data_IF_400241670696
#
_entry.id   IF_400241670696
#
_cell.length_a   1.000
_cell.length_b   1.000
_cell.length_c   1.000
_cell.angle_alpha   90.00
_cell.angle_beta   90.00
_cell.angle_gamma   90.00
#
_symmetry.space_group_name_H-M   'P 1'
#
loop_
_entity.id
_entity.type
_entity.pdbx_description
1 polymer ?
#
# COMPACT_ATOMS: atom_id res chain seq x y z
N UNK A 1 -2.60 59.16 -10.66
CA UNK A 1 -3.09 57.81 -9.92
C UNK A 1 -3.39 56.51 -10.76
N UNK A 2 -3.12 56.56 -12.28
CA UNK A 2 -3.02 55.49 -12.77
C UNK A 2 -1.90 54.18 -12.54
N UNK A 3 -0.61 54.70 -12.31
CA UNK A 3 0.62 54.28 -11.68
C UNK A 3 0.09 53.18 -10.75
N UNK A 4 -0.56 54.04 -9.77
CA UNK A 4 -0.85 53.05 -8.68
C UNK A 4 -2.14 51.57 -8.87
N UNK A 5 -2.91 51.33 -10.19
CA UNK A 5 -3.89 50.67 -10.54
C UNK A 5 -3.34 49.86 -11.24
N UNK A 6 -2.14 50.51 -12.25
CA UNK A 6 -1.27 48.99 -12.87
C UNK A 6 -0.30 48.32 -11.67
N UNK A 7 -0.13 48.38 -10.64
CA UNK A 7 0.91 48.27 -9.55
C UNK A 7 0.17 47.15 -9.01
N UNK A 8 -1.26 47.27 -8.31
CA UNK A 8 -2.18 46.31 -8.01
C UNK A 8 -2.53 46.00 -8.84
N UNK A 9 -3.16 46.04 -10.14
CA UNK A 9 -3.32 44.91 -10.58
C UNK A 9 -2.40 43.87 -10.90
N UNK A 10 -0.88 44.09 -11.47
CA UNK A 10 0.15 43.21 -10.85
C UNK A 10 0.05 42.57 -10.00
N UNK A 11 -0.02 42.97 -8.77
CA UNK A 11 -0.02 42.24 -7.58
C UNK A 11 -0.84 41.24 -7.14
N UNK A 12 -2.25 41.14 -8.00
CA UNK A 12 -3.55 40.16 -7.80
C UNK A 12 -3.10 39.54 -8.68
N UNK A 13 -2.26 39.70 -9.95
CA UNK A 13 -2.33 38.68 -11.12
C UNK A 13 -1.33 37.47 -10.38
N UNK A 14 -0.37 38.18 -9.72
CA UNK A 14 0.56 37.28 -8.88
C UNK A 14 0.20 36.29 -7.47
N UNK A 15 -0.88 36.40 -7.21
CA UNK A 15 -1.54 35.90 -6.01
C UNK A 15 -2.31 34.81 -6.59
N UNK A 16 -2.48 34.22 -7.97
CA UNK A 16 -3.47 33.19 -8.48
C UNK A 16 -3.11 32.00 -9.16
N UNK A 17 -1.77 31.29 -8.47
CA UNK A 17 -1.70 30.10 -8.85
C UNK A 17 -1.29 29.41 -7.87
N UNK A 18 -2.03 28.94 -6.62
CA UNK A 18 -2.14 28.17 -5.81
C UNK A 18 -2.18 26.80 -6.55
N UNK A 19 -0.89 26.30 -7.39
CA UNK A 19 -1.01 24.75 -7.49
C UNK A 19 -1.47 24.08 -6.12
N UNK A 20 -2.67 23.31 -5.56
CA UNK A 20 -3.11 22.86 -4.92
C UNK A 20 -2.87 21.09 -5.46
N UNK A 21 -2.43 20.66 -4.69
CA UNK A 21 -1.54 18.90 -5.33
C UNK A 21 -3.51 18.70 -4.59
N UNK A 22 -3.79 18.08 -5.89
CA UNK A 22 -5.30 17.38 -6.22
C UNK A 22 -4.65 15.80 -5.72
N UNK A 23 -4.99 15.16 -4.20
CA UNK A 23 -5.49 14.12 -4.17
C UNK A 23 -5.94 12.67 -5.02
N UNK A 24 -4.72 11.95 -5.45
CA UNK A 24 -5.29 10.63 -6.23
C UNK A 24 -5.78 9.39 -5.45
N UNK A 25 -6.60 9.01 -5.62
CA UNK A 25 -7.40 7.40 -5.02
C UNK A 25 -7.58 6.38 -5.67
N UNK A 26 -7.33 5.36 -4.45
CA UNK A 26 -7.61 3.97 -5.45
C UNK A 26 -8.80 3.24 -3.87
N UNK A 27 -9.58 2.25 -4.49
CA UNK A 27 -10.16 1.07 -4.06
C UNK A 27 -10.16 -0.23 -4.63
N UNK A 28 -9.46 -1.32 -4.07
CA UNK A 28 -9.89 -2.41 -4.53
C UNK A 28 -10.21 -3.37 -3.92
N UNK A 29 -11.24 -4.40 -3.63
CA UNK A 29 -11.40 -5.49 -3.53
C UNK A 29 -11.07 -6.91 -4.19
N UNK A 30 -11.25 -7.71 -3.66
CA UNK A 30 -11.41 -9.54 -4.33
C UNK A 30 -11.24 -10.56 -3.09
N UNK A 31 -11.04 -11.38 -3.52
CA UNK A 31 -11.08 -12.67 -2.59
C UNK A 31 -10.16 -13.56 -2.87
N UNK A 32 -9.20 -13.63 -1.79
CA UNK A 32 -8.18 -14.80 -1.66
C UNK A 32 -8.40 -16.08 -0.91
N UNK A 33 -8.06 -17.32 -1.93
CA UNK A 33 -8.09 -18.73 -1.70
C UNK A 33 -7.29 -19.23 -1.49
N UNK A 34 -6.83 -20.32 -0.44
CA UNK A 34 -5.90 -21.35 -0.88
C UNK A 34 -6.50 -22.68 -0.97
N UNK A 35 -6.31 -23.48 -1.95
CA UNK A 35 -6.79 -24.28 -3.14
C UNK A 35 -8.08 -23.66 -2.65
N UNK A 36 -9.14 -25.00 -2.55
CA UNK A 36 -10.13 -25.08 -1.75
C UNK A 36 -11.19 -23.47 -0.67
N UNK A 37 -10.07 -23.53 -0.17
CA UNK A 37 -10.40 -23.07 1.08
C UNK A 37 -10.25 -21.28 1.13
N UNK A 38 -10.84 -20.97 1.52
CA UNK A 38 -10.71 -19.15 1.80
C UNK A 38 -9.21 -18.97 2.24
N UNK A 39 -8.94 -17.75 2.07
CA UNK A 39 -7.37 -17.75 2.95
C UNK A 39 -8.01 -16.11 4.22
N UNK A 40 -7.52 -16.71 5.11
CA UNK A 40 -8.22 -16.05 6.11
C UNK A 40 -6.85 -15.29 6.94
N UNK A 41 -7.29 -13.81 7.14
CA UNK A 41 -5.91 -13.63 7.60
C UNK A 41 -4.48 -12.81 6.86
N UNK A 42 -4.83 -12.99 5.64
CA UNK A 42 -3.47 -12.78 4.89
C UNK A 42 -3.35 -10.86 4.93
N UNK A 43 -1.48 -10.91 4.98
CA UNK A 43 -2.05 -9.27 4.97
C UNK A 43 -1.75 -9.03 3.07
N UNK A 44 -2.34 -7.81 3.22
CA UNK A 44 -2.10 -7.07 1.92
C UNK A 44 -2.49 -5.56 1.79
N UNK A 45 -1.01 -5.17 1.55
CA UNK A 45 -0.56 -3.71 1.46
C UNK A 45 -0.53 -3.33 -0.23
N UNK A 46 -0.77 -2.05 0.15
CA UNK A 46 -1.19 -0.97 -0.78
C UNK A 46 -0.10 0.29 -1.31
N UNK A 47 0.72 0.26 -2.24
CA UNK A 47 1.82 0.87 -2.35
C UNK A 47 1.63 1.60 -3.80
N UNK A 48 2.51 2.93 -3.38
CA UNK A 48 2.39 3.71 -4.34
C UNK A 48 4.27 3.57 -5.43
N UNK A 49 3.91 3.20 -6.89
CA UNK A 49 5.37 3.31 -7.56
C UNK A 49 5.26 4.14 -8.52
N UNK A 50 6.42 5.20 -8.70
CA UNK A 50 7.06 6.00 -9.03
C UNK A 50 8.66 5.55 -9.57
N UNK A 51 8.71 6.73 -10.33
CA UNK A 51 10.63 6.80 -10.16
C UNK A 51 11.32 7.01 -9.42
N UNK A 52 10.85 7.86 -8.60
CA UNK A 52 12.01 7.49 -7.67
C UNK A 52 11.52 6.82 -6.03
N UNK A 53 10.39 5.89 -6.08
CA UNK A 53 10.77 4.56 -5.60
C UNK A 53 9.45 3.72 -5.19
N UNK A 54 9.34 2.95 -4.28
CA UNK A 54 8.18 2.62 -3.88
C UNK A 54 7.47 3.34 -2.38
N UNK A 55 6.31 3.71 -2.09
CA UNK A 55 6.21 4.26 -1.10
C UNK A 55 4.80 3.85 -0.50
N UNK A 56 4.91 3.28 1.02
CA UNK A 56 3.78 2.61 1.34
C UNK A 56 2.37 3.28 1.25
N UNK A 57 1.28 3.02 1.50
CA UNK A 57 -0.07 3.85 1.61
C UNK A 57 -1.04 3.42 2.49
N UNK A 58 -1.20 2.04 2.52
CA UNK A 58 -2.23 1.31 3.55
C UNK A 58 -2.27 -0.57 3.60
N UNK A 59 -2.75 -0.80 4.36
CA UNK A 59 -2.25 -2.62 4.76
C UNK A 59 -4.05 -2.85 4.99
N UNK A 60 -4.24 -3.77 4.69
CA UNK A 60 -5.35 -4.56 5.32
C UNK A 60 -5.11 -6.38 5.41
N UNK A 61 -6.46 -6.70 6.19
CA UNK A 61 -6.37 -8.29 5.87
C UNK A 61 -7.59 -9.05 5.53
N UNK A 62 -7.27 -9.90 4.68
CA UNK A 62 -8.68 -10.79 4.41
C UNK A 62 -9.09 -11.36 5.73
N UNK A 63 -10.32 -11.58 5.27
CA UNK A 63 -11.75 -11.74 6.77
C UNK A 63 -12.03 -13.55 6.24
N UNK A 64 -12.88 -13.76 7.02
CA UNK A 64 -12.83 -14.98 7.18
C UNK A 64 -13.59 -15.68 6.06
N UNK A 65 -14.05 -14.76 4.76
CA UNK A 65 -14.46 -15.38 4.03
C UNK A 65 -13.35 -15.35 2.84
N UNK A 66 -12.54 -14.82 3.18
CA UNK A 66 -10.76 -14.47 2.45
C UNK A 66 -11.11 -13.28 1.52
N UNK A 67 -11.75 -12.69 2.08
CA UNK A 67 -12.55 -11.30 0.92
C UNK A 67 -11.49 -10.28 1.63
N UNK A 68 -11.21 -9.36 1.13
CA UNK A 68 -10.55 -7.87 1.12
C UNK A 68 -11.28 -6.92 0.70
N UNK A 69 -10.65 -5.48 1.16
CA UNK A 69 -11.26 -4.62 0.61
C UNK A 69 -10.00 -3.54 1.28
N UNK A 70 -9.66 -2.79 0.40
CA UNK A 70 -8.79 -1.16 1.16
C UNK A 70 -9.08 -0.52 -0.28
N UNK A 71 -8.45 0.94 0.84
CA UNK A 71 -8.77 2.36 0.17
C UNK A 71 -7.65 2.87 0.73
N UNK A 72 -6.51 3.30 -0.40
CA UNK A 72 -5.73 4.71 0.01
C UNK A 72 -5.27 5.63 -0.79
N UNK A 73 -4.92 6.85 -0.97
CA UNK A 73 -4.61 7.95 -1.12
C UNK A 73 -3.22 8.75 -1.48
N UNK A 74 -2.72 9.06 -2.54
CA UNK A 74 -1.58 9.43 -2.28
C UNK A 74 -1.36 11.24 -2.91
N UNK A 75 -0.89 11.62 -2.07
CA UNK A 75 -0.90 13.54 -2.12
C UNK A 75 0.26 13.52 -3.43
N UNK A 76 0.17 13.04 -5.10
CA UNK A 76 1.21 13.65 -6.00
C UNK A 76 0.53 14.44 -6.96
N UNK A 77 1.46 15.31 -7.01
CA UNK A 77 1.53 16.18 -8.51
C UNK A 77 1.84 15.10 -9.57
N UNK A 78 2.53 13.91 -9.55
CA UNK A 78 2.93 12.86 -10.43
C UNK A 78 1.98 11.88 -10.70
N UNK A 79 2.34 11.00 -12.26
CA UNK A 79 1.74 10.29 -12.30
C UNK A 79 2.35 9.09 -11.83
N UNK A 80 1.53 8.21 -10.74
CA UNK A 80 1.87 7.19 -9.63
C UNK A 80 1.30 5.82 -10.20
N UNK A 81 1.78 4.66 -10.19
CA UNK A 81 1.27 3.33 -10.55
C UNK A 81 0.82 2.64 -8.89
N UNK A 82 -0.67 2.22 -8.91
CA UNK A 82 -0.90 1.29 -7.46
C UNK A 82 -0.24 0.25 -8.01
N UNK A 83 0.43 -0.48 -6.74
CA UNK A 83 0.75 -1.74 -6.30
C UNK A 83 0.68 -2.07 -4.97
N UNK A 84 -0.44 -3.27 -5.44
CA UNK A 84 -0.84 -4.45 -4.60
C UNK A 84 0.13 -5.62 -4.15
N UNK A 85 0.49 -5.55 -3.13
CA UNK A 85 1.31 -6.70 -2.50
C UNK A 85 0.49 -7.77 -1.27
N UNK A 86 0.41 -8.81 -2.26
CA UNK A 86 -0.31 -10.02 -1.21
C UNK A 86 0.63 -10.69 -0.58
N UNK A 87 0.73 -11.06 0.81
CA UNK A 87 2.02 -12.08 1.56
C UNK A 87 1.39 -13.10 1.92
N UNK A 88 1.51 -14.07 1.87
CA UNK A 88 0.88 -15.79 2.66
C UNK A 88 1.99 -16.53 2.47
N UNK A 89 1.20 -17.50 3.01
CA UNK A 89 2.36 -19.11 3.45
C UNK A 89 1.44 -20.10 2.95
N UNK A 90 0.66 -19.98 2.31
CA UNK A 90 0.14 -20.84 1.38
C UNK A 90 0.43 -21.99 0.80
N UNK A 91 0.29 -23.25 1.35
CA UNK A 91 1.08 -24.49 0.32
C UNK A 91 2.67 -24.36 1.04
N UNK A 92 3.03 -23.43 1.66
CA UNK A 92 5.04 -22.85 1.79
C UNK A 92 5.05 -22.99 3.34
N UNK A 93 4.10 -23.41 4.55
CA UNK A 93 4.55 -23.29 5.61
C UNK A 93 5.91 -23.91 6.59
N UNK A 94 6.94 -24.70 5.54
CA UNK A 94 8.34 -24.97 5.69
C UNK A 94 9.39 -24.34 5.79
N UNK A 95 9.16 -23.34 4.77
CA UNK A 95 9.96 -22.04 4.23
C UNK A 95 10.13 -21.24 4.86
N UNK A 96 11.37 -20.71 4.89
CA UNK A 96 11.41 -18.94 5.66
C UNK A 96 11.00 -17.96 4.92
N UNK A 97 10.09 -17.21 5.91
CA UNK A 97 9.61 -15.62 5.21
C UNK A 97 8.36 -16.33 4.25
N UNK A 98 7.55 -15.36 3.93
CA UNK A 98 6.60 -15.26 3.35
C UNK A 98 6.58 -15.35 2.05
N UNK A 99 5.82 -16.26 1.03
CA UNK A 99 5.54 -15.69 0.05
C UNK A 99 5.02 -14.59 -0.52
N UNK A 100 5.43 -13.37 -1.08
CA UNK A 100 4.87 -11.89 -1.58
C UNK A 100 4.48 -12.10 -3.56
N UNK A 101 3.06 -12.07 -3.57
CA UNK A 101 2.75 -11.50 -5.33
C UNK A 101 2.48 -10.20 -4.93
N UNK A 102 2.75 -9.57 -6.36
CA UNK A 102 2.59 -7.83 -6.68
C UNK A 102 1.53 -7.98 -7.45
N UNK A 103 0.81 -7.49 -7.92
CA UNK A 103 -0.09 -6.76 -8.00
C UNK A 103 -0.16 -5.28 -8.68
N UNK A 104 0.17 -5.14 -10.15
CA UNK A 104 0.26 -3.74 -11.02
C UNK A 104 -0.91 -3.48 -11.53
N UNK A 105 -2.01 -2.52 -10.43
CA UNK A 105 -2.92 -2.45 -10.75
C UNK A 105 -3.58 -1.00 -11.72
N UNK A 106 -4.86 -1.12 -12.57
CA UNK A 106 -4.57 -0.45 -13.66
C UNK A 106 -4.87 1.25 -13.48
N UNK A 107 -4.02 1.70 -14.12
CA UNK A 107 -3.64 3.29 -13.66
C UNK A 107 -5.15 3.66 -13.98
N UNK A 108 -6.25 3.72 -14.80
CA UNK A 108 -7.62 3.86 -15.05
C UNK A 108 -8.54 3.65 -14.04
N UNK A 109 -8.47 3.12 -12.50
CA UNK A 109 -8.97 3.02 -11.54
C UNK A 109 -8.51 4.39 -10.46
N UNK A 110 -7.35 4.72 -10.61
CA UNK A 110 -7.06 6.67 -10.14
C UNK A 110 -7.93 7.59 -10.31
N UNK A 111 -8.96 7.52 -9.27
CA UNK A 111 -9.83 9.11 -9.09
C UNK A 111 -9.38 10.13 -8.01
N UNK A 112 -9.71 11.22 -8.79
CA UNK A 112 -9.73 12.65 -8.23
C UNK A 112 -10.44 12.75 -6.81
N UNK A 113 -9.65 13.38 -5.67
CA UNK A 113 -10.03 13.40 -4.81
C UNK A 113 -9.35 12.44 -3.43
N UNK A 114 -9.72 12.97 -2.58
CA UNK A 114 -8.94 11.89 -0.86
C UNK A 114 -10.00 10.47 -1.11
N UNK A 115 -10.99 10.06 -1.68
CA UNK A 115 -11.73 9.09 -2.19
C UNK A 115 -11.92 8.40 -3.24
N UNK A 116 -11.63 6.94 -3.27
CA UNK A 116 -11.88 6.39 -4.67
C UNK A 116 -13.43 6.64 -5.32
N UNK A 117 -13.52 6.86 -6.38
CA UNK A 117 -15.05 7.50 -6.82
C UNK A 117 -15.09 5.75 -7.41
N UNK A 118 -14.40 5.05 -7.76
CA UNK A 118 -14.41 3.62 -8.34
C UNK A 118 -13.71 2.43 -7.43
N UNK A 119 -14.27 1.19 -7.57
CA UNK A 119 -13.53 -0.23 -7.05
C UNK A 119 -13.07 -0.66 -7.67
N UNK A 120 -11.61 -1.20 -8.77
CA UNK A 120 -10.95 -2.13 -9.03
C UNK A 120 -11.56 -3.69 -8.27
N UNK A 121 -11.72 -4.57 -9.09
CA UNK A 121 -12.44 -6.12 -8.55
C UNK A 121 -11.15 -6.63 -8.71
N UNK A 122 -10.24 -7.03 -8.08
CA UNK A 122 -9.63 -7.95 -8.57
C UNK A 122 -9.85 -9.66 -8.83
N UNK A 123 -11.12 -9.85 -8.39
CA UNK A 123 -11.95 -10.87 -8.56
C UNK A 123 -11.26 -11.89 -7.30
N UNK A 124 -11.12 -13.75 -7.91
CA UNK A 124 -11.17 -14.69 -6.80
C UNK A 124 -9.22 -14.79 -7.03
N UNK A 125 -8.84 -14.91 -6.65
CA UNK A 125 -7.30 -15.67 -6.57
C UNK A 125 -6.46 -16.47 -5.59
N UNK A 126 -6.19 -17.65 -6.34
CA UNK A 126 -5.87 -18.80 -5.64
C UNK A 126 -4.34 -18.73 -5.10
N UNK A 127 -4.07 -18.66 -4.13
CA UNK A 127 -2.17 -18.48 -3.92
C UNK A 127 -1.69 -19.52 -3.98
N UNK A 128 -2.17 -21.24 -4.54
CA UNK A 128 -1.33 -21.90 -4.35
C UNK A 128 -0.29 -21.65 -5.60
N UNK A 129 -0.82 -20.81 -6.30
CA UNK A 129 -0.15 -20.15 -7.93
C UNK A 129 0.95 -19.74 -7.75
N UNK A 130 2.13 -20.68 -8.29
CA UNK A 130 3.52 -20.55 -8.44
C UNK A 130 4.37 -19.70 -9.37
N UNK A 131 4.57 -18.67 -9.02
CA UNK A 131 5.71 -17.99 -9.77
C UNK A 131 6.82 -18.62 -10.09
N UNK A 132 6.77 -19.04 -11.18
CA UNK A 132 7.95 -19.95 -12.20
C UNK A 132 9.57 -19.31 -11.95
N UNK A 133 9.09 -17.96 -11.99
CA UNK A 133 10.56 -17.63 -11.94
C UNK A 133 10.62 -16.23 -11.05
N UNK A 134 11.15 -15.98 -10.09
CA UNK A 134 11.65 -14.96 -9.19
C UNK A 134 10.72 -14.85 -8.16
N UNK A 135 10.29 -15.56 -7.43
CA UNK A 135 9.71 -15.63 -6.41
C UNK A 135 9.90 -14.59 -5.25
N UNK A 136 9.08 -14.19 -4.77
CA UNK A 136 9.91 -12.80 -4.07
C UNK A 136 9.18 -13.73 -2.29
N UNK A 137 10.46 -13.86 -1.68
CA UNK A 137 10.03 -13.35 0.15
C UNK A 137 10.64 -12.79 0.82
N UNK A 138 9.45 -12.68 1.84
CA UNK A 138 9.19 -11.55 2.64
C UNK A 138 9.90 -12.49 4.06
N UNK A 139 11.07 -12.26 4.67
CA UNK A 139 11.52 -13.06 6.12
C UNK A 139 10.74 -11.93 7.50
N UNK A 140 10.53 -10.33 7.40
CA UNK A 140 10.18 -9.70 8.30
C UNK A 140 9.11 -8.90 7.37
N UNK A 141 8.15 -9.26 8.06
CA UNK A 141 6.73 -7.61 7.61
C UNK A 141 6.90 -6.47 8.28
N UNK A 142 8.11 -5.71 7.77
CA UNK A 142 7.85 -4.42 8.78
C UNK A 142 7.15 -3.14 8.27
N UNK A 143 6.99 -2.27 8.71
CA UNK A 143 6.04 -0.78 7.90
C UNK A 143 7.10 -0.23 7.95
N UNK A 144 8.18 -0.18 8.13
CA UNK A 144 9.37 0.85 7.47
C UNK A 144 9.97 0.90 6.78
N UNK A 145 9.65 1.86 5.60
CA UNK A 145 10.48 2.52 4.70
C UNK A 145 12.17 1.84 4.65
N UNK A 146 12.09 1.02 3.05
CA UNK A 146 13.95 0.67 2.88
C UNK A 146 14.81 1.96 2.95
N UNK A 147 14.80 3.01 3.84
CA UNK A 147 15.66 4.06 3.64
C UNK A 147 16.88 3.21 3.32
N UNK A 148 17.96 3.29 2.61
CA UNK A 148 19.39 2.84 2.82
C UNK A 148 20.17 3.02 3.91
N UNK A 149 20.85 1.58 4.36
CA UNK A 149 21.47 1.37 5.28
C UNK A 149 22.16 2.47 6.19
N UNK A 150 21.92 2.95 7.23
CA UNK A 150 22.67 3.27 8.33
C UNK A 150 21.92 4.44 9.21
N UNK A 151 20.33 4.37 9.72
CA UNK A 151 19.78 4.55 10.73
C UNK A 151 19.80 3.99 11.39
N UNK A 152 19.88 2.50 11.49
CA UNK A 152 19.54 1.33 12.38
C UNK A 152 19.29 1.72 13.79
N UNK A 153 20.39 2.08 14.58
CA UNK A 153 20.59 2.48 15.86
C UNK A 153 19.84 3.48 16.84
N UNK A 154 19.37 4.83 16.45
CA UNK A 154 18.96 5.44 17.25
C UNK A 154 17.26 5.61 16.99
N UNK A 155 16.37 4.71 16.19
CA UNK A 155 14.87 5.07 16.06
C UNK A 155 14.81 3.64 16.68
N UNK A 156 15.72 2.74 17.49
CA UNK A 156 14.69 1.59 18.18
C UNK A 156 14.09 2.16 19.61
N UNK A 157 14.67 3.06 20.27
CA UNK A 157 14.49 4.08 21.31
C UNK A 157 13.63 4.67 21.45
N UNK A 158 12.71 5.32 19.85
CA UNK A 158 11.58 6.23 20.25
C UNK A 158 10.42 5.48 19.95
N UNK A 159 10.15 3.79 19.64
CA UNK A 159 9.25 3.95 19.24
C UNK A 159 8.33 2.74 20.27
N UNK A 160 9.03 2.93 21.24
CA UNK A 160 8.53 1.97 22.55
C UNK A 160 7.44 2.42 23.21
N UNK A 161 6.87 4.10 23.05
CA UNK A 161 6.20 4.59 23.15
C UNK A 161 4.87 4.83 22.32
N UNK A 162 4.90 4.59 21.30
CA UNK A 162 3.70 4.76 20.73
C UNK A 162 2.73 2.58 20.84
N UNK A 163 1.79 2.95 20.88
CA UNK A 163 0.49 2.14 21.06
C UNK A 163 0.77 1.63 19.21
N UNK A 164 1.18 -0.11 19.42
CA UNK A 164 0.92 -0.30 18.15
C UNK A 164 -0.20 -0.97 17.58
N UNK A 165 -1.20 -0.54 16.62
CA UNK A 165 -2.20 -0.92 15.72
C UNK A 165 -2.72 -1.96 15.97
N UNK A 166 -3.73 -2.34 16.22
CA UNK A 166 -4.30 -3.95 16.45
C UNK A 166 -3.26 -4.34 14.76
N UNK A 167 -3.49 -4.00 13.88
CA UNK A 167 -2.81 -4.53 12.60
C UNK A 167 -1.88 -4.67 12.89
N UNK A 168 -0.72 -4.47 14.02
CA UNK A 168 0.64 -4.65 13.90
C UNK A 168 0.80 -6.25 14.50
N UNK A 169 0.00 -6.75 15.04
CA UNK A 169 0.06 -8.10 15.45
C UNK A 169 0.85 -9.27 14.66
N UNK A 170 1.14 -8.89 13.53
CA UNK A 170 1.18 -9.89 12.63
C UNK A 170 2.28 -9.74 11.89
N UNK A 171 3.78 -9.05 11.76
CA UNK A 171 4.81 -8.22 11.71
C UNK A 171 5.93 -9.42 11.50
N UNK A 172 6.02 -10.60 12.86
CA UNK A 172 6.28 -12.32 12.68
C UNK A 172 6.21 -12.98 12.45
N UNK A 173 6.67 -13.82 11.27
CA UNK A 173 6.33 -14.60 10.99
C UNK A 173 6.35 -16.23 11.46
N UNK A 174 6.78 -16.24 13.05
CA UNK A 174 7.18 -17.17 13.55
C UNK A 174 5.99 -17.60 14.68
N UNK A 175 5.76 -16.54 15.09
CA UNK A 175 4.35 -16.95 16.14
C UNK A 175 2.92 -17.84 15.52
N UNK A 176 3.01 -17.94 14.70
CA UNK A 176 1.68 -18.46 14.15
C UNK A 176 1.72 -20.08 13.06
N UNK A 177 1.58 -20.65 15.04
CA UNK A 177 1.26 -21.67 14.84
C UNK A 177 -0.32 -21.41 14.73
N UNK A 178 -1.13 -22.03 13.82
CA UNK A 178 -2.51 -22.69 13.37
C UNK A 178 -2.98 -23.04 12.20
N UNK A 179 -3.69 -23.78 12.11
CA UNK A 179 -3.42 -24.89 10.60
C UNK A 179 -4.76 -24.61 9.57
N UNK A 180 -4.70 -23.49 8.85
CA UNK A 180 -5.46 -23.32 7.96
C UNK A 180 -6.88 -22.54 8.34
#
# INVERSE_FOLDING_TARGET
MLKNAAQTMLLLFSATFLITAADKSIAVKGVLKCGDFPAIKILIRLFSLDPYGIDFIEQTHSDDNGTFNISGKSELLTQWRPLLSVHHDCDDVKKPGRRKINFLLPNHYLTDGAKAKTVYDLGVWNLETVMMHDEERVEKITRRRRRRTGEIQIAENRVRNTTASALDRYEEPDERVDPW
#
